data_IF_797238852115
#
_entry.id   IF_797238852115
#
_cell.length_a   1.000
_cell.length_b   1.000
_cell.length_c   1.000
_cell.angle_alpha   90.00
_cell.angle_beta   90.00
_cell.angle_gamma   90.00
#
_symmetry.space_group_name_H-M   'P 1'
#
loop_
_entity.id
_entity.type
_entity.pdbx_description
1 polymer ?
#
# COMPACT_ATOMS: atom_id res chain seq x y z
N UNK A 1 43.40 30.74 19.36
CA UNK A 1 41.78 28.91 18.68
C UNK A 1 41.11 29.96 17.88
N UNK A 2 41.28 28.95 16.79
CA UNK A 2 40.11 29.13 15.54
C UNK A 2 39.18 29.13 16.39
N UNK A 3 38.29 30.11 16.13
CA UNK A 3 36.42 30.30 16.91
C UNK A 3 35.77 28.93 15.67
N UNK A 4 34.81 27.95 16.11
CA UNK A 4 34.34 27.22 14.98
C UNK A 4 33.31 28.20 14.36
N UNK A 5 33.20 27.56 13.26
CA UNK A 5 31.75 28.09 12.54
C UNK A 5 30.49 27.54 12.90
N UNK A 6 29.81 28.44 13.61
CA UNK A 6 28.00 28.41 13.77
C UNK A 6 27.69 27.35 13.64
N UNK A 7 27.90 26.58 11.99
CA UNK A 7 27.80 25.52 11.59
C UNK A 7 28.04 24.36 12.29
N UNK A 8 29.15 24.19 12.28
CA UNK A 8 29.93 23.37 12.93
C UNK A 8 29.37 23.22 14.35
N UNK A 9 28.98 24.05 15.29
CA UNK A 9 28.78 24.07 16.44
C UNK A 9 27.21 23.81 16.55
N UNK A 10 26.73 23.77 15.41
CA UNK A 10 24.94 23.53 15.53
C UNK A 10 25.27 21.84 15.46
N UNK A 11 26.46 21.40 14.53
CA UNK A 11 26.35 19.89 14.26
C UNK A 11 26.94 19.64 15.40
N UNK A 12 27.75 19.81 15.94
CA UNK A 12 28.30 19.49 17.17
C UNK A 12 27.18 19.27 18.59
N UNK A 13 26.27 20.49 18.68
CA UNK A 13 25.90 20.31 19.29
C UNK A 13 24.20 18.97 18.95
N UNK A 14 24.14 18.98 17.70
CA UNK A 14 23.38 17.77 17.04
C UNK A 14 23.56 16.70 17.25
N UNK A 15 24.92 16.20 17.62
CA UNK A 15 25.32 14.83 17.96
C UNK A 15 25.35 14.51 19.63
N UNK A 16 25.85 15.62 20.33
CA UNK A 16 25.23 15.61 21.66
C UNK A 16 23.57 15.81 22.08
N UNK A 17 23.01 16.39 21.43
CA UNK A 17 21.40 16.36 21.50
C UNK A 17 20.92 14.50 21.38
N UNK A 18 21.67 13.77 20.09
CA UNK A 18 21.54 12.40 20.08
C UNK A 18 22.16 11.70 20.81
N UNK A 19 23.13 12.09 21.20
CA UNK A 19 23.09 11.14 22.27
C UNK A 19 22.52 11.18 23.58
N UNK A 20 21.96 12.31 23.52
CA UNK A 20 21.37 12.24 25.03
C UNK A 20 19.96 12.24 24.85
N UNK A 21 19.69 11.42 23.71
CA UNK A 21 18.26 11.35 23.17
C UNK A 21 17.27 12.40 22.88
N UNK A 22 17.83 13.82 23.19
CA UNK A 22 16.95 15.27 22.80
C UNK A 22 16.61 14.90 21.85
N UNK A 23 15.80 14.30 20.75
CA UNK A 23 15.78 14.71 19.42
C UNK A 23 14.98 15.96 18.97
N UNK A 24 14.10 16.81 20.06
CA UNK A 24 13.77 18.34 19.33
C UNK A 24 14.10 19.00 19.60
N UNK A 25 15.14 19.09 19.93
CA UNK A 25 16.65 19.61 19.88
C UNK A 25 17.25 19.58 18.89
N UNK A 26 17.93 18.40 18.79
CA UNK A 26 18.38 17.85 17.72
C UNK A 26 17.76 18.74 16.39
N UNK A 27 16.27 18.78 16.45
CA UNK A 27 15.71 18.89 15.05
C UNK A 27 15.97 20.18 14.98
N UNK A 28 15.95 21.13 16.07
CA UNK A 28 16.27 22.41 16.10
C UNK A 28 17.76 22.75 15.55
N UNK A 29 18.90 22.33 15.85
CA UNK A 29 20.08 22.59 15.82
C UNK A 29 20.35 21.92 13.80
N UNK A 30 19.86 20.90 13.76
CA UNK A 30 20.09 20.42 12.12
C UNK A 30 19.36 21.75 11.07
N UNK A 31 18.16 22.45 11.73
CA UNK A 31 17.50 23.07 10.71
C UNK A 31 18.17 24.36 10.96
N UNK A 32 18.92 24.77 12.03
CA UNK A 32 19.73 26.06 11.77
C UNK A 32 20.66 25.32 11.05
N UNK A 33 21.48 24.22 10.84
CA UNK A 33 22.54 23.92 9.86
C UNK A 33 22.25 24.09 8.38
N UNK A 34 20.66 23.79 7.96
CA UNK A 34 20.09 23.72 6.68
C UNK A 34 20.01 24.90 6.72
N UNK A 35 19.73 25.91 7.32
CA UNK A 35 19.15 27.13 7.22
C UNK A 35 21.21 28.08 6.95
N UNK A 36 21.53 27.81 7.61
CA UNK A 36 22.84 28.26 7.54
C UNK A 36 23.85 28.08 5.73
N UNK A 37 23.42 26.60 5.59
CA UNK A 37 23.89 26.29 3.86
C UNK A 37 23.55 26.98 2.96
N UNK A 38 24.14 27.80 2.05
CA UNK A 38 23.95 28.23 0.76
C UNK A 38 22.91 27.70 0.05
N UNK A 39 22.06 28.00 -0.97
CA UNK A 39 21.34 27.09 -1.76
C UNK A 39 22.02 26.86 -3.10
N UNK A 40 22.68 26.92 -3.15
CA UNK A 40 23.92 26.22 -4.26
C UNK A 40 24.71 25.13 -3.61
N UNK A 41 24.79 25.09 -2.21
CA UNK A 41 25.59 23.72 -1.75
C UNK A 41 25.06 22.80 -0.83
N UNK A 42 25.30 22.03 -0.66
CA UNK A 42 24.82 20.61 -0.32
C UNK A 42 25.12 20.07 1.61
N UNK A 43 24.52 19.48 2.05
CA UNK A 43 24.60 18.75 3.36
C UNK A 43 25.38 17.64 3.07
N UNK A 44 26.62 17.96 3.63
CA UNK A 44 27.51 16.22 4.27
C UNK A 44 26.47 15.34 4.27
N UNK A 45 27.68 14.08 3.79
CA UNK A 45 26.70 12.54 4.14
C UNK A 45 26.34 12.78 6.06
N UNK A 46 26.87 13.28 6.33
CA UNK A 46 27.27 13.10 8.23
C UNK A 46 25.47 14.01 8.24
N UNK A 47 26.11 15.29 8.00
CA UNK A 47 24.99 16.23 8.50
C UNK A 47 23.80 15.39 7.42
N UNK A 48 23.24 14.91 6.39
CA UNK A 48 22.11 14.56 6.08
C UNK A 48 21.33 12.99 6.96
N UNK A 49 22.56 12.38 7.54
CA UNK A 49 21.89 11.56 8.70
C UNK A 49 21.63 11.87 9.41
N UNK A 50 22.43 13.13 9.86
CA UNK A 50 21.99 13.41 11.45
C UNK A 50 20.45 14.12 11.22
N UNK A 51 20.38 15.17 10.38
CA UNK A 51 19.06 15.23 9.87
C UNK A 51 17.65 14.27 9.70
N UNK A 52 18.05 13.38 9.44
CA UNK A 52 17.24 12.41 9.23
C UNK A 52 16.72 11.41 10.30
N UNK A 53 17.91 11.56 11.24
CA UNK A 53 17.62 10.81 12.26
C UNK A 53 17.23 11.60 13.70
N UNK A 54 16.79 12.64 13.15
CA UNK A 54 16.64 13.70 14.09
C UNK A 54 14.85 14.03 13.77
N UNK A 55 14.21 14.29 12.76
CA UNK A 55 13.07 14.07 12.03
C UNK A 55 13.09 12.52 12.36
N UNK A 56 13.11 11.85 12.46
CA UNK A 56 12.93 10.07 12.11
C UNK A 56 12.39 9.84 13.64
N UNK A 57 13.46 10.36 14.29
CA UNK A 57 13.03 9.96 16.38
C UNK A 57 11.61 10.98 16.37
N UNK A 58 11.38 11.81 16.25
CA UNK A 58 10.41 13.18 16.61
C UNK A 58 9.41 12.43 16.16
N UNK A 59 8.88 12.29 14.82
CA UNK A 59 7.66 11.52 14.21
C UNK A 59 7.23 10.56 14.59
N UNK A 60 8.76 10.06 14.80
CA UNK A 60 8.02 8.26 15.36
C UNK A 60 7.33 8.09 16.56
N UNK A 61 8.02 8.93 17.20
CA UNK A 61 7.19 8.94 19.20
C UNK A 61 5.91 9.69 19.06
N UNK A 62 5.83 10.93 17.90
CA UNK A 62 4.01 11.27 17.77
C UNK A 62 2.99 10.34 16.87
N UNK A 63 3.98 9.61 15.86
CA UNK A 63 3.02 8.61 15.02
C UNK A 63 2.81 7.64 15.92
N UNK A 64 3.74 7.05 16.67
CA UNK A 64 3.02 5.82 17.92
C UNK A 64 2.32 6.49 19.13
N UNK A 65 2.22 7.63 19.18
CA UNK A 65 1.45 8.43 20.33
C UNK A 65 -0.41 8.67 19.54
N UNK A 66 -0.19 8.67 18.53
CA UNK A 66 -1.66 8.75 17.97
C UNK A 66 -2.11 7.40 17.43
N UNK A 67 -1.15 6.46 17.09
CA UNK A 67 -1.95 5.22 17.02
C UNK A 67 -2.76 4.78 18.40
N UNK A 68 -1.87 4.75 19.15
CA UNK A 68 -2.52 4.51 20.73
C UNK A 68 -3.84 5.00 21.20
N UNK A 69 -3.81 6.46 20.79
CA UNK A 69 -4.97 6.78 21.06
C UNK A 69 -6.00 7.17 19.88
N UNK A 70 -5.76 6.66 18.57
CA UNK A 70 -6.47 6.16 17.75
C UNK A 70 -7.25 4.85 17.76
N UNK A 71 -6.50 3.78 18.60
CA UNK A 71 -7.21 2.68 19.07
C UNK A 71 -7.91 2.52 20.33
N UNK A 72 -7.46 3.82 21.45
CA UNK A 72 -8.22 3.70 22.39
C UNK A 72 -10.11 4.38 21.90
N UNK A 73 -10.08 5.28 21.38
CA UNK A 73 -10.82 6.01 21.00
C UNK A 73 -11.85 5.09 20.24
N UNK A 74 -11.30 4.21 19.49
CA UNK A 74 -11.99 3.35 18.56
C UNK A 74 -12.87 2.36 19.75
N UNK A 75 -12.19 1.47 20.79
CA UNK A 75 -12.43 0.91 22.01
C UNK A 75 -13.49 1.52 22.76
N UNK A 76 -13.30 3.08 23.03
CA UNK A 76 -14.28 3.70 23.66
C UNK A 76 -15.93 3.94 22.95
N UNK A 77 -15.57 3.70 21.65
CA UNK A 77 -16.85 3.98 20.75
C UNK A 77 -17.39 3.26 20.65
N UNK A 78 -17.05 2.02 20.50
CA UNK A 78 -17.60 0.64 20.58
C UNK A 78 -18.46 -0.01 22.18
N UNK A 79 -18.01 0.85 23.19
CA UNK A 79 -18.60 0.54 24.00
C UNK A 79 -20.02 1.41 24.33
N UNK A 80 -19.77 2.41 23.57
CA UNK A 80 -20.85 3.97 23.84
C UNK A 80 -20.70 5.12 24.52
N UNK A 81 -19.49 4.88 25.21
CA UNK A 81 -19.09 6.05 26.02
C UNK A 81 -18.83 7.83 25.30
N UNK A 82 -20.00 7.50 24.97
CA UNK A 82 -19.86 9.11 23.64
C UNK A 82 -18.89 10.35 24.26
N UNK A 83 -19.03 10.47 26.23
CA UNK A 83 -18.67 11.35 26.65
C UNK A 83 -17.48 11.63 26.41
N UNK A 84 -16.34 10.04 26.83
CA UNK A 84 -15.05 9.84 27.29
C UNK A 84 -14.42 9.93 25.06
N UNK A 85 -15.33 9.43 24.42
CA UNK A 85 -14.88 9.55 22.98
C UNK A 85 -14.74 10.62 22.78
N UNK A 86 -15.80 12.18 22.72
CA UNK A 86 -15.26 13.26 22.53
C UNK A 86 -13.89 14.11 22.84
N UNK A 87 -13.89 13.38 24.38
CA UNK A 87 -12.36 14.29 24.95
C UNK A 87 -11.15 13.31 24.19
N UNK A 88 -11.13 12.34 23.65
CA UNK A 88 -9.99 11.54 22.99
C UNK A 88 -9.89 11.86 22.20
N UNK A 89 -10.78 12.38 21.34
CA UNK A 89 -10.90 12.80 19.84
C UNK A 89 -10.44 13.94 19.94
N UNK A 90 -10.93 15.32 20.77
CA UNK A 90 -9.86 16.33 21.27
C UNK A 90 -8.06 16.17 21.20
N UNK A 91 -8.19 14.67 21.98
CA UNK A 91 -6.65 14.81 22.38
C UNK A 91 -6.01 14.39 21.16
N UNK A 92 -6.49 13.61 20.67
CA UNK A 92 -6.43 12.77 18.97
C UNK A 92 -6.08 14.46 17.88
N UNK A 93 -6.82 15.21 17.69
CA UNK A 93 -6.60 16.42 16.73
C UNK A 93 -5.52 17.06 17.33
N UNK A 94 -5.17 17.17 18.19
CA UNK A 94 -4.04 17.99 19.20
C UNK A 94 -3.04 17.40 18.54
N UNK A 95 -2.64 16.17 18.57
CA UNK A 95 -1.34 15.11 18.23
C UNK A 95 -1.36 15.09 16.94
N UNK A 96 -2.54 15.05 16.15
CA UNK A 96 -2.43 15.59 14.41
C UNK A 96 -1.98 16.69 13.99
N UNK A 97 -1.97 18.06 14.39
CA UNK A 97 -1.82 18.97 14.65
C UNK A 97 -0.30 19.26 15.04
N UNK A 98 0.73 18.80 16.02
CA UNK A 98 1.84 18.55 16.01
C UNK A 98 2.53 17.56 14.94
N UNK A 99 1.65 16.34 14.41
CA UNK A 99 2.52 15.88 13.42
C UNK A 99 2.12 16.20 12.15
N UNK A 100 1.46 17.38 11.66
CA UNK A 100 0.70 18.13 10.40
C UNK A 100 2.13 19.08 10.54
N UNK A 101 2.52 19.87 11.71
CA UNK A 101 3.65 20.33 11.91
C UNK A 101 4.96 20.25 11.84
N UNK A 102 5.28 19.19 12.26
CA UNK A 102 7.07 18.20 11.86
C UNK A 102 6.28 18.32 10.64
N UNK A 103 5.92 17.71 9.83
CA UNK A 103 5.88 17.34 8.51
C UNK A 103 5.96 18.65 7.59
N UNK A 104 4.97 19.49 7.62
CA UNK A 104 5.08 20.67 7.13
C UNK A 104 7.03 21.46 7.34
N UNK A 105 7.30 21.60 8.41
CA UNK A 105 8.61 21.76 8.56
C UNK A 105 9.72 20.80 8.03
N UNK A 106 10.02 19.96 7.62
CA UNK A 106 10.68 19.17 6.78
C UNK A 106 10.39 18.77 5.43
N UNK A 107 9.15 19.05 4.94
CA UNK A 107 8.53 19.36 3.53
C UNK A 107 9.47 20.25 3.16
N UNK A 108 8.75 21.78 3.78
CA UNK A 108 9.27 22.97 3.27
C UNK A 108 11.12 22.71 3.28
N UNK A 109 11.82 22.95 4.10
CA UNK A 109 13.65 22.87 3.70
C UNK A 109 13.78 21.42 2.63
N UNK A 110 12.92 20.48 2.12
CA UNK A 110 13.59 19.58 1.19
C UNK A 110 12.97 20.12 -0.22
N UNK A 111 11.53 21.04 -0.07
CA UNK A 111 11.39 21.43 -1.42
C UNK A 111 12.29 22.80 -1.28
N UNK A 112 12.63 24.00 -0.62
CA UNK A 112 13.08 24.91 -0.60
C UNK A 112 14.43 24.95 -1.23
N UNK A 113 15.25 23.88 -0.65
CA UNK A 113 16.67 23.89 -0.05
C UNK A 113 16.92 22.51 -0.62
N UNK A 114 16.57 21.25 0.40
CA UNK A 114 17.49 20.38 -0.03
C UNK A 114 17.39 19.36 -1.30
N UNK A 115 16.43 19.55 -1.88
CA UNK A 115 15.94 18.45 -3.24
C UNK A 115 16.36 19.65 -4.11
N UNK A 116 16.36 20.94 -4.52
CA UNK A 116 17.09 21.92 -5.36
C UNK A 116 18.48 21.69 -5.22
N UNK A 117 19.26 21.10 -4.15
CA UNK A 117 20.89 21.57 -4.01
C UNK A 117 21.69 20.09 -4.07
N UNK A 118 20.71 19.12 -4.36
CA UNK A 118 21.39 17.40 -4.33
C UNK A 118 21.75 17.32 -6.17
N UNK A 119 22.99 17.24 -6.22
CA UNK A 119 23.67 17.04 -7.12
C UNK A 119 23.07 15.52 -7.50
N UNK A 120 24.14 14.56 -6.34
CA UNK A 120 24.44 12.98 -6.98
C UNK A 120 23.20 12.13 -7.00
N UNK A 121 23.36 11.04 -6.91
CA UNK A 121 22.16 10.10 -7.42
C UNK A 121 21.33 9.83 -6.07
N UNK A 122 23.15 9.64 -5.17
CA UNK A 122 22.24 9.29 -3.58
C UNK A 122 21.53 10.18 -2.98
N UNK A 123 22.46 11.82 -2.77
CA UNK A 123 21.44 13.02 -2.24
C UNK A 123 20.32 13.08 -2.97
N UNK A 124 19.92 12.95 -4.35
CA UNK A 124 18.57 13.34 -4.91
C UNK A 124 17.41 12.18 -3.87
N UNK A 125 18.13 10.76 -4.30
CA UNK A 125 16.81 9.68 -4.02
C UNK A 125 17.14 9.63 -2.36
N UNK A 126 17.69 10.04 -1.85
CA UNK A 126 17.37 10.24 -0.09
C UNK A 126 16.65 11.01 0.31
N UNK A 127 17.02 12.30 -0.62
CA UNK A 127 15.79 13.14 -0.03
C UNK A 127 14.38 13.36 -0.88
N UNK A 128 14.18 12.95 -1.93
CA UNK A 128 12.99 12.08 -2.48
C UNK A 128 11.74 11.43 -1.59
N UNK A 129 13.16 10.39 -1.62
CA UNK A 129 12.72 9.01 -0.30
C UNK A 129 12.04 9.92 0.71
N UNK A 130 12.88 11.01 1.48
CA UNK A 130 12.11 11.41 2.32
C UNK A 130 10.90 12.26 2.29
N UNK A 131 10.73 13.22 1.39
CA UNK A 131 9.71 13.45 0.96
C UNK A 131 8.58 12.62 0.52
N UNK A 132 8.53 11.54 0.36
CA UNK A 132 7.71 10.23 0.14
C UNK A 132 7.18 10.22 1.38
N UNK A 133 8.29 9.97 2.17
CA UNK A 133 7.92 9.37 3.69
C UNK A 133 6.64 10.41 4.67
N UNK A 134 7.64 11.61 4.76
CA UNK A 134 7.11 12.40 5.23
C UNK A 134 5.34 12.81 4.53
N UNK A 135 4.90 12.85 3.39
CA UNK A 135 3.93 12.88 3.02
C UNK A 135 2.82 12.02 2.73
N UNK A 136 3.73 11.09 2.87
CA UNK A 136 2.74 9.36 3.60
C UNK A 136 2.59 9.66 4.81
N UNK A 137 3.06 9.91 6.12
CA UNK A 137 2.95 10.01 7.59
C UNK A 137 1.82 11.23 7.58
N UNK A 138 1.69 11.92 6.59
CA UNK A 138 0.40 12.88 6.42
C UNK A 138 -1.00 12.23 5.68
N UNK A 139 -0.63 11.07 4.84
CA UNK A 139 -2.11 10.28 4.37
C UNK A 139 -2.51 9.52 5.51
N UNK A 140 -1.56 8.91 6.33
CA UNK A 140 -1.92 7.99 7.64
C UNK A 140 -3.09 8.52 8.37
N UNK A 141 -3.05 9.51 9.11
CA UNK A 141 -4.18 10.64 9.54
C UNK A 141 -4.57 11.52 8.72
N UNK A 142 -4.79 12.20 7.77
CA UNK A 142 -5.49 13.24 7.07
C UNK A 142 -6.84 12.31 6.38
N UNK A 143 -7.68 12.97 6.17
CA UNK A 143 -9.37 12.56 5.68
C UNK A 143 -9.98 12.79 4.15
N UNK A 144 -10.88 12.87 3.63
CA UNK A 144 -11.42 13.37 2.38
C UNK A 144 -9.82 13.92 1.81
N UNK A 145 -10.15 15.25 1.24
CA UNK A 145 -8.95 15.40 -0.25
C UNK A 145 -7.29 15.35 0.55
N UNK A 146 -7.81 16.55 1.54
CA UNK A 146 -6.12 16.24 2.45
C UNK A 146 -5.20 15.16 2.39
N UNK A 147 -6.14 13.68 2.41
CA UNK A 147 -5.58 12.20 2.31
C UNK A 147 -5.14 12.27 1.51
N UNK A 148 -6.46 12.33 -0.11
CA UNK A 148 -5.76 12.17 -1.13
C UNK A 148 -4.69 13.16 -1.95
N UNK A 149 -4.64 14.10 -1.65
CA UNK A 149 -3.21 15.00 -1.90
C UNK A 149 -2.32 14.39 -1.22
N UNK A 150 -2.30 14.06 -0.16
CA UNK A 150 -0.88 13.49 0.44
C UNK A 150 -0.14 12.16 0.06
N UNK A 151 -1.49 11.21 -0.46
CA UNK A 151 -1.24 10.06 -1.22
C UNK A 151 -0.40 10.42 -2.51
N UNK A 152 -1.10 11.46 -3.40
CA UNK A 152 -0.38 11.53 -4.81
C UNK A 152 0.64 11.75 -4.42
N UNK A 153 1.00 12.99 -3.91
CA UNK A 153 2.32 13.38 -3.26
C UNK A 153 3.26 12.42 -2.91
N UNK A 154 3.26 11.61 -2.35
CA UNK A 154 3.75 10.30 -1.57
C UNK A 154 4.00 9.72 -3.01
N UNK A 155 3.25 9.30 -4.32
CA UNK A 155 3.42 8.54 -4.92
C UNK A 155 3.99 9.27 -6.01
N UNK A 156 4.31 10.66 -6.23
CA UNK A 156 4.93 11.15 -7.30
C UNK A 156 6.37 11.38 -6.61
N UNK A 157 6.52 11.59 -5.07
CA UNK A 157 7.85 11.66 -4.76
C UNK A 157 8.99 10.50 -4.62
N UNK A 158 8.40 9.54 -4.55
CA UNK A 158 8.63 7.91 -5.25
C UNK A 158 9.00 7.33 -6.45
N UNK A 159 8.35 7.70 -7.08
CA UNK A 159 8.34 7.31 -8.68
C UNK A 159 9.36 8.26 -9.12
N UNK A 160 9.73 9.77 -8.65
CA UNK A 160 10.39 9.93 -9.01
C UNK A 160 11.75 9.87 -8.28
N UNK A 161 12.03 9.48 -7.15
CA UNK A 161 13.23 8.72 -6.30
C UNK A 161 13.39 7.21 -7.15
N UNK A 162 12.91 6.38 -7.56
CA UNK A 162 12.67 5.07 -7.95
C UNK A 162 13.65 5.43 -9.52
N UNK A 163 13.01 6.01 -10.36
CA UNK A 163 13.47 6.18 -11.63
C UNK A 163 14.98 6.55 -11.46
N UNK A 164 15.67 7.83 -10.14
CA UNK A 164 16.94 7.83 -10.13
C UNK A 164 17.43 6.83 -9.72
N UNK A 165 16.90 6.24 -8.98
CA UNK A 165 17.38 4.97 -8.05
C UNK A 165 17.73 3.80 -9.33
N UNK A 166 17.00 3.81 -9.74
CA UNK A 166 17.12 2.53 -10.76
C UNK A 166 18.30 2.99 -12.06
N UNK A 167 18.29 3.88 -12.02
CA UNK A 167 19.47 4.46 -13.29
C UNK A 167 20.73 4.10 -12.42
N UNK A 168 20.82 5.33 -11.41
CA UNK A 168 21.86 5.74 -10.95
C UNK A 168 22.82 4.88 -9.47
N UNK A 169 21.84 4.09 -8.96
CA UNK A 169 22.35 3.16 -7.96
C UNK A 169 22.36 1.77 -8.08
N UNK A 170 23.07 0.90 -7.39
CA UNK A 170 22.73 -0.63 -7.62
C UNK A 170 21.48 -1.30 -7.15
N UNK A 171 21.41 -1.92 -7.59
CA UNK A 171 20.42 -3.12 -6.76
C UNK A 171 20.39 -3.41 -5.20
N UNK A 172 21.66 -3.59 -4.78
CA UNK A 172 22.19 -3.40 -3.05
C UNK A 172 21.98 -2.74 -2.95
N UNK A 173 21.93 -1.10 -3.32
CA UNK A 173 22.49 0.38 -2.57
C UNK A 173 21.52 0.28 -1.33
N UNK A 174 21.73 0.64 -0.19
CA UNK A 174 20.77 0.83 0.81
C UNK A 174 20.00 1.61 0.64
N UNK A 175 20.31 3.06 0.24
CA UNK A 175 19.27 3.79 -0.14
C UNK A 175 18.15 3.32 -1.21
N UNK A 176 18.51 2.32 -2.55
CA UNK A 176 17.82 1.88 -2.96
C UNK A 176 16.53 1.05 -2.53
N UNK A 177 16.74 -0.11 -1.71
CA UNK A 177 16.30 -0.84 -1.22
C UNK A 177 15.63 -0.22 0.13
N UNK A 178 15.90 0.86 0.69
CA UNK A 178 14.62 1.37 1.71
C UNK A 178 13.98 2.00 1.23
N UNK A 179 14.19 2.89 -0.07
CA UNK A 179 13.15 3.52 -0.78
C UNK A 179 11.87 2.17 -1.41
N UNK A 180 12.35 0.93 -1.96
CA UNK A 180 11.57 -0.06 -2.04
C UNK A 180 11.36 -0.38 -1.19
N UNK A 181 11.44 -0.56 0.31
CA UNK A 181 11.01 -0.88 1.37
C UNK A 181 10.14 -0.11 1.29
N UNK A 182 10.05 1.27 1.39
CA UNK A 182 9.38 2.46 2.13
C UNK A 182 7.91 2.57 1.21
N UNK A 183 8.23 2.46 -0.43
CA UNK A 183 7.30 2.61 -1.38
C UNK A 183 6.47 1.23 -1.28
N UNK A 184 6.79 0.05 -0.63
CA UNK A 184 5.97 -1.24 -0.70
C UNK A 184 4.83 -0.92 -0.05
N UNK A 185 5.52 -0.59 1.41
CA UNK A 185 4.45 -0.33 2.45
C UNK A 185 3.77 0.66 2.19
N UNK A 186 3.99 1.77 1.72
CA UNK A 186 3.16 2.45 0.94
C UNK A 186 1.79 1.99 0.05
N UNK A 187 1.99 1.19 -1.30
CA UNK A 187 1.13 0.56 -1.86
C UNK A 187 0.30 -0.59 -0.82
N UNK A 188 1.15 -1.06 0.08
CA UNK A 188 -0.06 -1.65 1.15
C UNK A 188 -1.01 -0.87 2.23
N UNK A 189 -0.24 -0.28 3.24
CA UNK A 189 -0.63 0.52 3.88
C UNK A 189 -1.59 1.77 3.37
N UNK A 190 -1.32 2.58 2.44
CA UNK A 190 -2.26 3.79 1.98
C UNK A 190 -3.01 3.71 0.78
N UNK A 191 -2.36 3.29 -0.23
CA UNK A 191 -2.82 2.62 -1.43
C UNK A 191 -3.97 1.63 -1.44
N UNK A 192 -4.11 0.72 -0.74
CA UNK A 192 -4.98 -0.98 0.07
C UNK A 192 -4.45 -1.34 -1.76
N UNK A 193 -3.11 -1.86 -2.29
CA UNK A 193 -2.73 -1.90 -3.04
C UNK A 193 -1.36 -3.42 -2.85
N UNK A 194 -1.80 -4.81 -1.68
CA UNK A 194 -1.39 -5.41 -1.89
C UNK A 194 -0.40 -5.98 -3.05
N UNK A 195 -1.13 -6.95 -3.73
CA UNK A 195 -0.01 -7.38 -5.32
C UNK A 195 1.05 -6.36 -5.59
N UNK A 196 0.99 -5.32 -5.64
CA UNK A 196 1.56 -4.12 -6.37
C UNK A 196 2.93 -3.94 -5.37
N UNK A 197 2.20 -4.20 -3.99
CA UNK A 197 3.01 -4.14 -2.47
C UNK A 197 4.13 -5.19 -3.02
N UNK A 198 3.42 -6.37 -3.00
CA UNK A 198 4.33 -7.89 -2.38
C UNK A 198 5.30 -7.88 -3.90
N UNK A 199 4.71 -7.31 -5.41
CA UNK A 199 5.08 -7.39 -6.71
C UNK A 199 6.52 -6.62 -6.43
N UNK A 200 6.55 -5.30 -5.74
CA UNK A 200 7.69 -4.41 -5.88
C UNK A 200 8.78 -4.31 -4.79
N UNK A 201 8.60 -5.47 -3.56
CA UNK A 201 9.33 -5.90 -2.00
C UNK A 201 9.89 -7.06 -2.76
N UNK A 202 9.17 -8.06 -3.96
CA UNK A 202 9.75 -9.10 -4.56
C UNK A 202 11.16 -8.90 -5.31
N UNK A 203 10.45 -7.70 -5.85
CA UNK A 203 11.54 -7.47 -7.09
C UNK A 203 12.49 -7.03 -6.71
N UNK A 204 12.38 -6.04 -5.77
CA UNK A 204 14.29 -5.42 -5.19
C UNK A 204 14.89 -6.69 -4.15
N UNK A 205 13.78 -7.58 -3.68
CA UNK A 205 14.81 -8.44 -2.91
C UNK A 205 15.49 -9.40 -4.04
N UNK A 206 14.58 -10.07 -5.21
CA UNK A 206 15.05 -10.84 -6.10
C UNK A 206 16.98 -10.37 -6.51
N UNK A 207 16.83 -8.84 -7.08
CA UNK A 207 17.50 -8.17 -7.35
C UNK A 207 18.70 -8.23 -6.90
N UNK A 208 18.52 -7.71 -5.65
CA UNK A 208 19.50 -7.40 -4.89
C UNK A 208 19.93 -8.90 -4.01
N UNK A 209 19.64 -9.90 -4.21
CA UNK A 209 19.93 -11.45 -3.83
C UNK A 209 21.14 -11.80 -4.85
N UNK A 210 20.50 -11.26 -6.73
CA UNK A 210 21.59 -11.41 -7.45
C UNK A 210 22.71 -11.11 -7.52
N UNK A 211 23.18 -9.62 -7.02
CA UNK A 211 24.14 -8.81 -6.83
C UNK A 211 24.91 -8.85 -5.42
N UNK A 212 24.24 -9.98 -4.23
CA UNK A 212 24.70 -9.74 -3.26
C UNK A 212 26.52 -10.12 -2.74
N UNK A 213 26.82 -11.32 -3.89
CA UNK A 213 27.71 -11.81 -3.63
C UNK A 213 29.17 -10.63 -4.26
N UNK A 214 28.33 -9.81 -4.41
CA UNK A 214 29.63 -8.32 -5.14
C UNK A 214 29.88 -7.72 -3.74
N UNK A 215 29.20 -7.61 -3.08
CA UNK A 215 29.84 -6.51 -1.84
C UNK A 215 30.60 -6.72 -0.58
N UNK A 216 31.30 -5.63 -0.32
CA UNK A 216 32.08 -5.61 0.80
C UNK A 216 31.24 -5.90 2.07
N UNK A 217 32.42 -5.96 2.98
CA UNK A 217 31.69 -6.50 4.68
C UNK A 217 30.62 -5.39 4.88
N UNK A 218 31.28 -4.29 5.12
CA UNK A 218 30.89 -3.12 5.48
C UNK A 218 29.61 -3.06 4.42
N UNK A 219 29.15 -2.94 3.46
CA UNK A 219 27.93 -2.53 2.60
C UNK A 219 27.61 -4.09 2.39
N UNK A 220 27.47 -5.26 3.02
CA UNK A 220 26.83 -6.24 2.69
C UNK A 220 25.94 -6.37 4.38
N UNK A 221 26.31 -5.94 5.26
CA UNK A 221 25.36 -5.80 6.55
C UNK A 221 24.92 -4.76 6.73
N UNK A 222 24.66 -3.64 5.83
CA UNK A 222 23.67 -2.81 5.94
C UNK A 222 22.24 -2.80 4.28
N UNK A 223 22.91 -3.40 3.50
CA UNK A 223 22.13 -4.25 2.48
C UNK A 223 20.97 -5.44 2.58
N UNK A 224 21.73 -6.31 3.82
CA UNK A 224 21.11 -7.84 4.21
C UNK A 224 20.19 -7.22 5.45
N UNK A 225 20.61 -6.04 6.11
CA UNK A 225 19.41 -5.65 7.18
C UNK A 225 17.95 -4.75 6.74
N UNK A 226 18.17 -4.43 5.73
CA UNK A 226 17.18 -4.12 5.10
C UNK A 226 16.52 -5.02 3.93
N UNK A 227 17.13 -6.08 3.22
CA UNK A 227 16.31 -7.00 2.60
C UNK A 227 15.85 -8.55 3.79
N UNK A 228 16.58 -8.35 4.94
CA UNK A 228 15.81 -8.79 5.83
C UNK A 228 14.25 -8.24 6.11
N UNK A 229 14.25 -6.98 6.87
CA UNK A 229 13.28 -6.37 6.96
C UNK A 229 11.88 -6.31 5.17
N UNK A 230 11.99 -6.26 4.00
CA UNK A 230 11.77 -6.59 2.96
C UNK A 230 11.07 -8.12 3.26
N UNK A 231 11.64 -9.25 3.19
CA UNK A 231 11.51 -10.68 3.54
C UNK A 231 10.08 -10.57 4.65
N UNK A 232 10.70 -9.67 5.59
CA UNK A 232 9.81 -9.95 6.74
C UNK A 232 7.94 -9.26 6.49
N UNK A 233 8.02 -8.19 5.69
CA UNK A 233 7.22 -7.72 5.26
C UNK A 233 5.94 -8.66 4.40
N UNK A 234 6.68 -9.62 2.99
CA UNK A 234 6.57 -10.55 2.30
C UNK A 234 5.79 -11.49 3.29
N UNK A 235 6.83 -12.21 3.68
CA UNK A 235 5.95 -13.14 5.02
C UNK A 235 4.51 -12.66 5.48
N UNK A 236 4.65 -11.39 6.44
CA UNK A 236 3.50 -10.62 6.95
C UNK A 236 2.32 -10.51 6.01
N UNK A 237 2.33 -10.24 4.80
CA UNK A 237 1.41 -9.89 3.83
C UNK A 237 0.75 -11.10 3.09
N UNK A 238 1.78 -11.89 3.23
CA UNK A 238 1.33 -13.02 2.11
C UNK A 238 0.48 -14.15 2.92
N UNK A 239 1.01 -14.06 4.30
CA UNK A 239 -0.04 -14.40 5.46
C UNK A 239 -1.44 -13.96 5.46
N UNK A 240 -1.58 -12.70 5.51
CA UNK A 240 -2.42 -11.89 5.90
C UNK A 240 -3.49 -11.84 4.77
N UNK A 241 -2.85 -12.17 3.23
CA UNK A 241 -3.88 -12.60 1.80
C UNK A 241 -4.40 -13.99 1.98
N UNK A 242 -3.84 -14.84 2.72
CA UNK A 242 -4.31 -16.29 2.67
C UNK A 242 -4.90 -16.11 3.89
N UNK A 243 -5.06 -15.58 4.98
CA UNK A 243 -6.22 -15.62 5.77
C UNK A 243 -7.49 -15.03 5.37
N UNK A 244 -6.71 -14.12 4.58
CA UNK A 244 -8.30 -13.16 3.77
C UNK A 244 -9.29 -14.19 2.30
N UNK A 245 -7.71 -14.82 1.86
CA UNK A 245 -9.00 -15.96 0.81
C UNK A 245 -9.22 -17.13 1.51
N UNK A 246 -8.98 -17.65 2.73
CA UNK A 246 -9.38 -18.75 3.75
C UNK A 246 -10.67 -18.24 4.21
N UNK A 247 -11.26 -17.17 4.63
CA UNK A 247 -12.43 -16.42 4.92
C UNK A 247 -13.47 -16.01 4.06
N UNK A 248 -13.23 -15.63 3.15
CA UNK A 248 -13.71 -15.10 1.57
C UNK A 248 -14.15 -17.00 1.11
N UNK A 249 -13.07 -18.12 0.79
CA UNK A 249 -13.65 -19.22 0.72
C UNK A 249 -14.41 -19.97 1.52
N UNK A 250 -14.45 -19.96 2.72
CA UNK A 250 -15.33 -20.40 3.65
C UNK A 250 -16.65 -19.97 3.97
N UNK A 251 -16.70 -18.32 3.66
CA UNK A 251 -18.03 -17.71 3.27
C UNK A 251 -18.72 -17.95 2.07
N UNK A 252 -17.81 -18.03 0.93
CA UNK A 252 -18.26 -18.78 -0.72
C UNK A 252 -18.95 -20.37 -0.14
N UNK A 253 -18.16 -21.06 0.54
CA UNK A 253 -18.67 -22.26 0.45
C UNK A 253 -19.79 -22.73 1.37
N UNK A 254 -20.06 -21.65 2.34
CA UNK A 254 -21.34 -21.73 3.14
C UNK A 254 -22.29 -21.34 2.37
N UNK A 255 -22.24 -20.06 1.66
CA UNK A 255 -23.19 -19.20 0.90
C UNK A 255 -23.33 -20.63 -0.21
N UNK A 256 -22.38 -20.81 -0.89
CA UNK A 256 -22.92 -21.92 -1.97
C UNK A 256 -23.57 -23.29 -0.99
N UNK A 257 -23.39 -24.12 0.13
CA UNK A 257 -24.05 -24.49 1.11
C UNK A 257 -25.29 -24.45 0.98
N UNK A 258 -25.70 -23.12 1.56
CA UNK A 258 -26.95 -22.54 1.93
C UNK A 258 -27.95 -22.94 0.72
N UNK A 259 -27.22 -22.46 -1.02
CA UNK A 259 -28.07 -22.23 -1.80
C UNK A 259 -28.04 -23.61 -2.76
N UNK A 260 -27.37 -24.68 -2.28
CA UNK A 260 -27.62 -26.08 -2.24
C UNK A 260 -28.61 -26.47 -2.16
N UNK A 261 -28.69 -26.69 -0.59
CA UNK A 261 -29.76 -26.60 0.41
C UNK A 261 -31.08 -26.34 -0.32
N UNK A 262 -30.92 -24.72 -0.35
CA UNK A 262 -32.44 -24.35 -1.43
C UNK A 262 -32.79 -24.78 -2.74
N UNK A 263 -31.34 -25.61 -3.16
CA UNK A 263 -32.35 -25.98 -4.53
C UNK A 263 -32.59 -27.69 -4.33
N UNK A 264 -32.30 -28.40 -3.46
CA UNK A 264 -32.55 -29.47 -3.08
C UNK A 264 -34.43 -29.38 -2.47
N UNK A 265 -34.44 -27.88 -1.83
CA UNK A 265 -36.24 -27.96 -1.43
C UNK A 265 -36.39 -27.57 -2.74
N UNK A 266 -36.37 -27.09 -3.92
CA UNK A 266 -37.24 -26.02 -4.53
C UNK A 266 -37.22 -27.41 -6.37
N UNK A 267 -36.24 -28.57 -6.03
CA UNK A 267 -36.14 -29.54 -6.82
C UNK A 267 -35.65 -31.08 -6.52
N UNK A 268 -36.56 -31.74 -5.67
CA UNK A 268 -36.39 -33.21 -5.33
C UNK A 268 -35.64 -34.31 -5.90
N UNK A 269 -35.29 -33.65 -7.35
CA UNK A 269 -34.65 -34.89 -7.84
C UNK A 269 -33.61 -34.38 -9.15
N UNK A 270 -32.81 -33.12 -8.19
CA UNK A 270 -32.24 -32.45 -8.72
C UNK A 270 -30.68 -33.70 -8.02
N UNK A 271 -29.65 -34.14 -8.74
CA UNK A 271 -28.32 -35.19 -8.08
C UNK A 271 -27.37 -34.01 -7.43
N UNK A 272 -26.98 -34.74 -6.29
CA UNK A 272 -25.96 -34.18 -5.75
C UNK A 272 -24.65 -33.36 -6.59
N UNK A 273 -24.41 -32.95 -7.38
CA UNK A 273 -22.94 -32.11 -7.58
C UNK A 273 -22.71 -31.97 -6.46
N UNK A 274 -21.10 -32.58 -6.33
CA UNK A 274 -20.48 -32.34 -5.15
C UNK A 274 -19.31 -31.38 -5.69
N UNK A 275 -19.13 -30.27 -4.96
CA UNK A 275 -18.48 -28.93 -5.72
C UNK A 275 -17.10 -29.28 -6.45
N UNK A 276 -16.49 -30.25 -6.72
CA UNK A 276 -15.52 -30.45 -7.43
C UNK A 276 -15.89 -31.01 -8.55
N UNK A 277 -16.95 -32.04 -9.03
CA UNK A 277 -17.35 -31.90 -9.93
C UNK A 277 -17.79 -31.09 -11.09
N UNK A 278 -18.39 -29.98 -10.91
CA UNK A 278 -18.34 -29.00 -11.32
C UNK A 278 -17.19 -28.08 -12.03
N UNK A 279 -16.01 -28.13 -11.39
CA UNK A 279 -15.02 -27.90 -11.72
C UNK A 279 -14.04 -28.12 -12.51
N UNK A 280 -14.12 -29.75 -12.95
CA UNK A 280 -13.62 -30.37 -13.64
C UNK A 280 -15.18 -30.41 -14.69
N UNK A 281 -15.97 -30.39 -15.31
CA UNK A 281 -17.16 -29.94 -16.22
C UNK A 281 -16.72 -28.28 -16.34
N UNK A 282 -15.69 -27.51 -15.63
CA UNK A 282 -15.96 -26.72 -16.47
C UNK A 282 -14.05 -26.43 -16.74
N UNK A 283 -12.89 -27.25 -16.45
CA UNK A 283 -12.01 -27.66 -16.73
C UNK A 283 -12.15 -28.41 -18.70
N UNK A 284 -13.54 -28.97 -18.65
CA UNK A 284 -13.73 -30.18 -20.21
C UNK A 284 -14.93 -29.07 -20.84
N UNK A 285 -15.44 -27.82 -20.48
CA UNK A 285 -15.91 -27.05 -21.15
C UNK A 285 -14.94 -26.13 -21.84
N UNK A 286 -13.67 -25.76 -20.97
CA UNK A 286 -12.53 -24.76 -21.86
C UNK A 286 -12.00 -25.69 -22.63
N UNK A 287 -11.85 -27.33 -22.80
CA UNK A 287 -11.37 -28.09 -23.70
C UNK A 287 -11.74 -28.24 -24.66
N UNK A 288 -13.20 -28.37 -24.35
CA UNK A 288 -14.20 -28.57 -25.67
C UNK A 288 -14.24 -27.24 -26.57
N UNK A 289 -14.03 -26.03 -25.88
CA UNK A 289 -14.02 -25.16 -27.43
C UNK A 289 -12.72 -25.52 -28.58
N UNK A 290 -12.43 -25.90 -28.22
CA UNK A 290 -10.87 -27.00 -29.52
C UNK A 290 -11.40 -27.62 -30.70
N UNK A 291 -12.42 -28.28 -30.76
CA UNK A 291 -12.68 -29.40 -31.80
C UNK A 291 -14.17 -30.11 -31.48
N UNK A 292 -14.86 -29.35 -32.52
CA UNK A 292 -16.30 -30.25 -33.16
C UNK A 292 -16.73 -31.68 -33.18
N UNK A 293 -17.41 -31.91 -32.50
CA UNK A 293 -17.96 -33.50 -32.49
C UNK A 293 -19.48 -33.39 -32.48
N UNK A 294 -19.92 -33.94 -33.46
CA UNK A 294 -21.77 -34.25 -33.21
C UNK A 294 -21.91 -35.41 -32.68
N UNK A 295 -23.54 -35.44 -32.03
CA UNK A 295 -24.15 -36.50 -31.84
C UNK A 295 -24.34 -36.69 -30.27
N UNK A 296 -25.19 -36.15 -29.59
CA UNK A 296 -26.33 -36.60 -28.38
C UNK A 296 -27.01 -36.12 -28.83
N UNK A 297 -28.18 -37.37 -28.39
CA UNK A 297 -29.31 -37.92 -28.59
C UNK A 297 -30.42 -36.65 -27.42
N UNK A 298 -31.73 -36.47 -28.15
CA UNK A 298 -33.16 -35.58 -27.90
C UNK A 298 -33.36 -36.24 -26.15
N UNK A 299 -33.47 -35.32 -25.51
CA UNK A 299 -33.84 -35.41 -24.56
C UNK A 299 -34.54 -33.93 -24.21
N UNK A 300 -36.41 -33.79 -23.86
CA UNK A 300 -36.75 -32.44 -24.20
C UNK A 300 -36.48 -31.18 -23.59
N UNK A 301 -36.12 -30.45 -24.40
CA UNK A 301 -35.33 -29.06 -24.95
C UNK A 301 -35.96 -27.91 -23.94
N UNK A 302 -37.78 -28.02 -23.94
CA UNK A 302 -38.26 -26.37 -23.38
C UNK A 302 -38.77 -26.20 -22.33
N UNK A 303 -38.21 -27.56 -21.50
CA UNK A 303 -38.60 -27.01 -19.83
C UNK A 303 -36.77 -27.07 -19.27
N UNK A 304 -35.73 -27.91 -19.42
CA UNK A 304 -34.44 -27.75 -18.84
C UNK A 304 -33.79 -26.28 -19.54
N UNK A 305 -34.74 -25.49 -20.72
CA UNK A 305 -33.75 -24.61 -21.31
C UNK A 305 -33.83 -23.20 -20.05
N UNK A 306 -35.66 -23.36 -20.03
CA UNK A 306 -36.18 -22.37 -18.74
C UNK A 306 -35.25 -22.57 -17.62
N UNK A 307 -35.48 -23.47 -17.29
CA UNK A 307 -34.87 -23.57 -15.30
C UNK A 307 -33.05 -23.47 -15.97
N UNK A 308 -32.75 -23.66 -16.60
CA UNK A 308 -30.73 -23.47 -16.62
C UNK A 308 -30.66 -22.14 -16.77
N UNK A 309 -31.45 -21.58 -18.38
CA UNK A 309 -31.25 -19.98 -18.04
C UNK A 309 -31.93 -19.16 -17.27
N UNK A 310 -32.59 -19.23 -16.26
CA UNK A 310 -33.05 -18.56 -15.07
C UNK A 310 -32.31 -18.52 -13.83
N UNK A 311 -31.04 -20.05 -13.46
CA UNK A 311 -30.23 -20.23 -12.78
C UNK A 311 -29.18 -19.49 -13.21
N UNK A 312 -29.22 -19.64 -14.50
CA UNK A 312 -27.76 -18.91 -15.45
C UNK A 312 -27.41 -17.49 -15.40
N UNK A 313 -29.00 -17.10 -15.08
CA UNK A 313 -29.35 -15.35 -15.17
C UNK A 313 -28.94 -14.81 -13.59
N UNK A 314 -29.31 -15.94 -12.80
CA UNK A 314 -29.61 -15.29 -11.58
C UNK A 314 -27.66 -16.01 -10.82
N UNK A 315 -27.23 -16.35 -11.73
CA UNK A 315 -25.87 -16.70 -11.57
C UNK A 315 -24.81 -15.56 -12.00
N UNK A 316 -24.85 -14.98 -13.55
CA UNK A 316 -24.26 -13.95 -13.68
C UNK A 316 -24.35 -12.86 -13.14
N UNK A 317 -26.26 -12.50 -12.68
CA UNK A 317 -26.53 -11.29 -11.65
C UNK A 317 -25.50 -11.28 -10.77
N UNK A 318 -26.05 -12.50 -10.02
CA UNK A 318 -24.79 -12.47 -8.34
C UNK A 318 -23.22 -12.49 -9.04
N UNK A 319 -22.93 -13.17 -9.84
CA UNK A 319 -21.58 -12.73 -10.45
C UNK A 319 -21.57 -11.60 -10.90
N UNK A 320 -22.12 -10.86 -11.55
CA UNK A 320 -22.56 -9.29 -11.73
C UNK A 320 -22.26 -8.18 -10.76
N UNK A 321 -22.78 -8.66 -9.87
CA UNK A 321 -23.02 -8.10 -8.85
C UNK A 321 -21.74 -7.84 -8.04
N UNK A 322 -21.19 -8.96 -7.67
CA UNK A 322 -20.07 -9.76 -7.15
C UNK A 322 -18.81 -9.00 -7.86
N UNK A 323 -18.90 -8.97 -8.94
CA UNK A 323 -17.74 -8.35 -9.83
C UNK A 323 -17.37 -6.92 -9.83
N UNK A 324 -18.66 -6.19 -9.23
CA UNK A 324 -18.72 -5.26 -9.04
C UNK A 324 -18.75 -4.85 -7.66
N UNK A 325 -18.17 -5.50 -6.76
CA UNK A 325 -17.83 -4.98 -5.35
C UNK A 325 -16.31 -6.04 -5.77
N UNK A 326 -15.98 -6.48 -6.45
CA UNK A 326 -14.46 -6.96 -6.70
C UNK A 326 -13.74 -6.19 -7.25
N UNK A 327 -14.07 -4.95 -8.13
CA UNK A 327 -13.09 -4.37 -8.94
C UNK A 327 -14.03 -3.17 -9.53
N UNK A 328 -13.56 -2.01 -8.56
CA UNK A 328 -14.12 -0.45 -8.90
C UNK A 328 -13.68 -0.37 -10.36
N UNK A 329 -14.67 0.01 -11.13
CA UNK A 329 -14.56 0.15 -12.64
C UNK A 329 -14.63 2.06 -12.67
N UNK A 330 -13.51 2.75 -13.17
CA UNK A 330 -14.38 4.31 -13.42
C UNK A 330 -14.98 4.31 -14.25
N UNK A 331 -15.45 5.90 -14.55
CA UNK A 331 -16.46 6.17 -15.39
C UNK A 331 -16.39 5.54 -16.67
N UNK A 332 -15.35 5.91 -17.40
CA UNK A 332 -15.08 5.57 -18.94
C UNK A 332 -15.06 3.63 -19.37
N UNK A 333 -14.88 3.37 -18.18
CA UNK A 333 -15.36 1.79 -18.65
C UNK A 333 -16.48 1.45 -18.28
N UNK A 334 -17.53 2.06 -17.61
CA UNK A 334 -18.72 1.76 -17.30
C UNK A 334 -19.54 2.27 -18.91
N UNK A 335 -18.90 2.78 -19.58
CA UNK A 335 -19.71 3.96 -20.94
C UNK A 335 -19.23 2.38 -21.84
N UNK A 336 -18.11 1.88 -21.68
CA UNK A 336 -18.06 1.15 -23.13
C UNK A 336 -18.78 -0.27 -22.27
N UNK A 337 -19.04 -1.09 -21.86
CA UNK A 337 -19.67 -1.73 -21.27
C UNK A 337 -21.31 -1.50 -21.61
N UNK A 338 -21.86 -0.48 -21.38
CA UNK A 338 -23.41 0.10 -21.41
C UNK A 338 -23.26 0.12 -23.04
N UNK A 339 -22.56 0.69 -23.84
CA UNK A 339 -22.40 0.14 -25.32
C UNK A 339 -22.33 -0.96 -26.18
N UNK A 340 -21.91 -1.87 -25.29
CA UNK A 340 -22.12 -3.53 -25.47
C UNK A 340 -23.46 -4.22 -25.48
N UNK A 341 -23.81 -3.58 -24.38
CA UNK A 341 -25.25 -4.44 -23.21
C UNK A 341 -26.16 -4.03 -23.97
N UNK A 342 -26.32 -2.95 -25.01
CA UNK A 342 -27.13 -2.17 -25.15
C UNK A 342 -27.93 -2.91 -26.51
N UNK A 343 -27.09 -4.62 -27.37
CA UNK A 343 -27.38 -5.23 -28.38
C UNK A 343 -28.49 -6.06 -27.90
N UNK A 344 -29.11 -6.70 -26.93
CA UNK A 344 -30.37 -7.19 -25.91
C UNK A 344 -31.01 -6.56 -25.49
N UNK A 345 -31.98 -5.75 -26.41
CA UNK A 345 -33.42 -5.46 -26.03
C UNK A 345 -34.36 -6.72 -26.28
N UNK A 346 -35.09 -7.66 -25.57
CA UNK A 346 -36.02 -8.62 -26.29
C UNK A 346 -37.54 -7.61 -27.25
N UNK A 347 -37.23 -7.75 -28.14
CA UNK A 347 -38.82 -7.13 -28.91
C UNK A 347 -39.77 -8.11 -28.38
N UNK A 348 -40.92 -6.48 -27.63
CA UNK A 348 -41.87 -7.42 -27.84
C UNK A 348 -43.00 -7.70 -29.07
N UNK A 349 -43.26 -8.73 -29.31
CA UNK A 349 -44.37 -8.47 -30.25
C UNK A 349 -45.31 -10.26 -29.79
N UNK A 350 -46.74 -9.88 -29.98
CA UNK A 350 -47.39 -11.21 -29.42
C UNK A 350 -47.65 -12.33 -29.32
#
# INVERSE_FOLDING_TARGET
MATSSPREDNVYMAKLAEQAERYEEMVKFMETVVSAVPSSDELSVEERNLLSVAYKNVIGARRASWRIVSSIEQKEEGRGNADHVSVIREYRAKIEAELSEICSGILKLLDEKLVPAAKTGDSKVFYLKMKGDYHRYLAEFKTGDDRKAAAENTLTAYKSAQEIATSELAPTHPIRLGLALNFSVFYYEILNSPDRACSLAKQAFDEAISELDTLGEDSYKDSTLIMQLLRDNLTLWTSDMQSVVYRYGLHFSKVFHIFGGILEVISPYSYPCTGYECFEEFEMMQQTRSKKLPNARKRNKSEIANLHGTILLLWLFLYGEVARFLYPLDSLQLLVLRSRLSVYEPSKHC
#
